data_IF_165866853240
#
_entry.id   IF_165866853240
#
_cell.length_a   1.000
_cell.length_b   1.000
_cell.length_c   1.000
_cell.angle_alpha   90.00
_cell.angle_beta   90.00
_cell.angle_gamma   90.00
#
_symmetry.space_group_name_H-M   'P 1'
#
loop_
_entity.id
_entity.type
_entity.pdbx_description
1 polymer ?
#
# COMPACT_ATOMS: atom_id res chain seq x y z
N UNK A 1 17.33 -2.15 18.08
CA UNK A 1 16.31 -2.91 17.39
C UNK A 1 17.40 -3.43 16.47
N UNK A 2 17.32 -4.40 15.92
CA UNK A 2 18.35 -4.34 14.68
C UNK A 2 17.62 -4.16 13.12
N UNK A 3 16.32 -4.42 13.54
CA UNK A 3 15.60 -4.50 12.03
C UNK A 3 14.16 -4.09 12.23
N UNK A 4 13.37 -2.78 11.93
CA UNK A 4 12.63 -2.29 11.79
C UNK A 4 11.14 -3.15 11.59
N UNK A 5 11.30 -3.86 10.62
CA UNK A 5 10.27 -4.68 9.92
C UNK A 5 10.10 -5.63 9.99
N UNK A 6 10.93 -6.50 10.91
CA UNK A 6 10.55 -7.70 11.44
C UNK A 6 9.19 -8.04 12.05
N UNK A 7 8.62 -7.15 12.52
CA UNK A 7 7.60 -6.83 13.20
C UNK A 7 6.55 -6.50 12.55
N UNK A 8 6.84 -6.29 11.19
CA UNK A 8 5.20 -5.38 10.55
C UNK A 8 4.85 -6.10 8.86
N UNK A 9 4.54 -7.20 9.46
CA UNK A 9 4.12 -8.49 8.24
C UNK A 9 2.56 -8.18 7.99
N UNK A 10 2.63 -8.23 6.71
CA UNK A 10 1.44 -8.30 6.06
C UNK A 10 0.96 -9.93 5.78
N UNK A 11 -0.37 -10.43 5.88
CA UNK A 11 -0.87 -11.73 6.17
C UNK A 11 -1.13 -12.29 4.57
N UNK A 12 -1.04 -13.33 4.28
CA UNK A 12 -0.91 -14.33 3.20
C UNK A 12 -2.59 -14.61 3.15
N UNK A 13 -3.56 -14.49 2.15
CA UNK A 13 -4.65 -14.72 1.25
C UNK A 13 -4.46 -15.83 0.17
N UNK A 14 -5.81 -16.77 -0.09
CA UNK A 14 -5.65 -17.07 -1.34
C UNK A 14 -5.32 -16.54 -2.82
N UNK A 15 -5.38 -14.85 -2.34
CA UNK A 15 -5.82 -13.95 -3.44
C UNK A 15 -4.25 -12.99 -3.53
N UNK A 16 -3.47 -13.10 -2.51
CA UNK A 16 -2.65 -12.13 -2.28
C UNK A 16 -2.39 -11.93 -0.33
N UNK A 17 -2.30 -10.38 -0.63
CA UNK A 17 -1.72 -10.19 0.88
C UNK A 17 -2.76 -9.24 1.48
N UNK A 18 -3.14 -8.66 2.55
CA UNK A 18 -3.52 -8.27 3.64
C UNK A 18 -2.89 -7.60 4.92
N UNK A 19 -3.08 -6.59 5.47
CA UNK A 19 -2.63 -5.93 6.58
C UNK A 19 -3.47 -6.55 7.80
N UNK A 20 -4.63 -6.84 7.54
CA UNK A 20 -5.67 -7.11 8.40
C UNK A 20 -6.20 -5.76 9.05
N UNK A 21 -7.39 -6.05 10.08
CA UNK A 21 -7.83 -5.00 10.55
C UNK A 21 -6.79 -4.13 11.41
N UNK A 22 -6.69 -2.83 11.04
CA UNK A 22 -5.92 -1.72 10.83
C UNK A 22 -6.47 -0.48 12.31
N UNK A 23 -6.16 -0.12 13.16
CA UNK A 23 -7.48 0.90 13.79
C UNK A 23 -6.56 2.79 13.41
N UNK A 24 -7.52 3.21 13.39
CA UNK A 24 -7.46 4.55 12.94
C UNK A 24 -8.44 5.73 13.13
N UNK A 25 -8.00 6.98 13.78
CA UNK A 25 -8.56 7.77 14.14
C UNK A 25 -9.98 7.78 14.72
N UNK A 26 -10.99 7.66 13.61
CA UNK A 26 -12.68 7.51 13.27
C UNK A 26 -12.99 5.94 13.32
N UNK A 27 -11.87 5.25 12.95
CA UNK A 27 -12.49 3.54 13.00
C UNK A 27 -11.62 2.67 13.18
N UNK A 28 -11.39 1.59 11.54
CA UNK A 28 -10.87 0.24 11.43
C UNK A 28 -10.65 0.38 10.23
N UNK A 29 -9.56 0.24 9.45
CA UNK A 29 -9.07 -0.05 7.77
C UNK A 29 -8.51 -1.47 7.96
N UNK A 30 -8.78 -1.98 6.53
CA UNK A 30 -7.72 -2.80 5.65
C UNK A 30 -7.50 -2.64 4.55
N UNK A 31 -5.93 -3.23 4.75
CA UNK A 31 -5.80 -3.01 2.87
C UNK A 31 -5.25 -4.19 2.27
N UNK A 32 -5.78 -4.87 1.30
CA UNK A 32 -5.81 -5.69 0.54
C UNK A 32 -5.19 -6.03 -0.86
N UNK A 33 -3.97 -6.44 -1.36
CA UNK A 33 -3.54 -6.84 -2.40
C UNK A 33 -4.19 -8.01 -2.93
N UNK A 34 -5.04 -7.78 -4.55
CA UNK A 34 -5.99 -8.83 -4.85
C UNK A 34 -4.76 -9.17 -6.27
N UNK A 35 -3.82 -9.72 -5.66
CA UNK A 35 -2.95 -10.19 -7.28
C UNK A 35 -3.25 -10.72 -8.05
N UNK A 36 -5.16 -11.48 -7.80
CA UNK A 36 -5.41 -12.01 -9.17
C UNK A 36 -6.41 -11.59 -9.67
N UNK A 37 -7.11 -9.88 -9.10
CA UNK A 37 -8.01 -9.24 -9.92
C UNK A 37 -6.89 -7.94 -10.40
N UNK A 38 -5.84 -7.93 -9.99
CA UNK A 38 -4.56 -6.82 -10.13
C UNK A 38 -5.47 -5.23 -8.93
N UNK A 39 -5.73 -5.89 -7.91
CA UNK A 39 -6.68 -4.54 -7.04
C UNK A 39 -5.85 -4.76 -5.90
N UNK A 40 -5.48 -3.17 -5.34
CA UNK A 40 -4.94 -2.65 -4.24
C UNK A 40 -6.56 -2.49 -3.47
N UNK A 41 -6.88 -3.03 -2.54
CA UNK A 41 -8.66 -2.68 -1.91
C UNK A 41 -8.25 -2.06 -0.51
N UNK A 42 -9.19 -1.05 -0.23
CA UNK A 42 -9.32 0.07 1.26
C UNK A 42 -10.48 -0.29 1.46
N UNK A 43 -10.65 -0.95 2.88
CA UNK A 43 -11.92 -1.60 3.59
C UNK A 43 -11.93 -0.40 4.40
N UNK A 44 -13.49 -0.07 4.84
CA UNK A 44 -13.52 0.71 6.40
C UNK A 44 -14.38 -0.15 6.86
N UNK A 45 -14.35 0.07 8.68
CA UNK A 45 -15.53 -0.75 9.24
C UNK A 45 -16.99 0.24 8.54
N UNK A 46 -17.18 1.15 8.34
CA UNK A 46 -17.91 1.96 8.16
C UNK A 46 -18.61 1.11 6.86
N UNK A 47 -18.03 0.07 6.30
CA UNK A 47 -18.33 -0.39 4.78
C UNK A 47 -18.23 0.43 3.78
N UNK A 48 -17.43 1.26 3.39
CA UNK A 48 -17.06 1.96 2.50
C UNK A 48 -15.80 0.75 1.78
N UNK A 49 -15.68 1.20 0.47
CA UNK A 49 -14.56 0.38 -0.51
C UNK A 49 -13.60 1.17 -1.19
N UNK A 50 -12.58 1.59 -1.35
CA UNK A 50 -11.80 1.93 -1.76
C UNK A 50 -10.64 1.30 -2.68
N UNK A 51 -10.63 1.28 -4.21
CA UNK A 51 -9.71 0.62 -4.53
C UNK A 51 -8.92 1.30 -5.96
N UNK A 52 -7.71 1.08 -5.66
CA UNK A 52 -6.42 1.23 -6.88
C UNK A 52 -6.55 0.06 -7.79
N UNK A 53 -6.01 0.06 -8.75
CA UNK A 53 -5.82 -0.37 -10.22
C UNK A 53 -3.74 -1.34 -9.82
N UNK A 54 -4.03 -2.02 -9.75
CA UNK A 54 -2.26 -2.30 -9.52
C UNK A 54 -2.14 -2.51 -11.31
N UNK A 55 -1.20 -2.05 -11.95
CA UNK A 55 -0.70 -2.10 -13.13
C UNK A 55 0.67 -1.50 -13.35
N UNK A 56 1.19 -1.35 -14.29
CA UNK A 56 2.76 -1.16 -14.57
C UNK A 56 2.66 0.53 -14.57
N UNK A 57 3.37 1.16 -13.52
CA UNK A 57 3.95 2.35 -13.32
C UNK A 57 4.96 2.55 -11.92
N UNK A 58 5.65 3.73 -11.94
CA UNK A 58 6.10 4.20 -11.44
C UNK A 58 5.72 3.87 -9.97
N UNK A 59 6.93 3.36 -8.56
CA UNK A 59 6.54 3.63 -7.72
C UNK A 59 6.34 4.94 -7.14
N UNK A 60 6.63 6.15 -7.78
CA UNK A 60 6.12 7.15 -7.63
C UNK A 60 4.97 7.71 -7.92
N UNK A 61 4.31 7.47 -8.86
CA UNK A 61 3.17 7.26 -9.35
C UNK A 61 2.11 6.55 -8.76
N UNK A 62 2.54 5.27 -8.22
CA UNK A 62 1.92 4.25 -7.12
C UNK A 62 1.53 4.81 -5.96
N UNK A 63 2.81 5.38 -5.90
CA UNK A 63 2.39 6.42 -4.35
C UNK A 63 1.19 7.65 -3.97
N UNK A 64 1.63 8.33 -5.02
CA UNK A 64 0.82 9.10 -5.08
C UNK A 64 -0.92 9.03 -5.44
N UNK A 65 -1.32 8.21 -6.31
CA UNK A 65 -2.23 7.35 -6.46
C UNK A 65 -3.09 6.68 -4.98
N UNK A 66 -1.86 6.03 -3.82
CA UNK A 66 -2.34 5.40 -2.85
C UNK A 66 -2.25 6.27 -1.38
N UNK A 67 -1.71 7.41 -1.52
CA UNK A 67 -1.88 8.37 -0.94
C UNK A 67 -3.30 9.23 -1.07
N UNK A 68 -3.71 9.22 -2.20
CA UNK A 68 -5.42 10.05 -2.66
C UNK A 68 -6.20 9.04 -2.51
N UNK A 69 -5.95 8.15 -2.64
CA UNK A 69 -6.75 6.81 -2.03
C UNK A 69 -7.23 7.20 -0.22
N UNK A 70 -6.50 6.82 0.09
CA UNK A 70 -6.20 7.21 1.48
C UNK A 70 -6.99 8.72 2.02
N UNK A 71 -6.45 9.94 1.19
CA UNK A 71 -7.34 10.75 1.40
C UNK A 71 -8.77 10.65 1.38
N UNK A 72 -9.16 10.16 0.30
CA UNK A 72 -10.61 9.71 -0.29
C UNK A 72 -11.15 8.83 0.70
N UNK A 73 -10.65 8.04 1.43
CA UNK A 73 -11.13 7.41 2.78
C UNK A 73 -11.30 8.09 3.70
N UNK A 74 -11.01 9.63 3.59
CA UNK A 74 -10.79 10.09 4.87
C UNK A 74 -9.55 9.33 6.11
N UNK A 75 -8.72 8.79 5.59
CA UNK A 75 -7.45 8.56 6.50
C UNK A 75 -6.07 9.41 6.32
N UNK A 76 -6.00 10.11 7.48
CA UNK A 76 -4.85 10.90 7.57
C UNK A 76 -3.76 10.44 8.13
N UNK A 77 -2.77 10.33 7.40
CA UNK A 77 -1.41 9.49 8.00
C UNK A 77 -0.23 10.08 7.82
N UNK A 78 0.65 10.16 8.57
CA UNK A 78 1.86 10.41 8.08
C UNK A 78 2.98 9.40 7.97
N UNK A 79 3.38 9.06 6.22
CA UNK A 79 4.09 8.11 5.84
C UNK A 79 5.57 9.05 5.53
N UNK A 80 6.49 8.26 5.98
CA UNK A 80 7.86 8.61 5.75
C UNK A 80 8.48 7.80 4.18
N UNK A 81 8.53 9.51 3.41
CA UNK A 81 8.39 8.50 1.73
C UNK A 81 9.88 7.86 2.15
N UNK A 82 11.07 8.13 2.85
CA UNK A 82 12.39 7.40 2.53
C UNK A 82 12.38 6.11 2.75
N UNK A 83 12.73 5.46 1.78
CA UNK A 83 13.31 3.85 2.05
C UNK A 83 14.13 3.62 3.31
N UNK A 84 14.00 2.64 3.61
CA UNK A 84 15.43 2.41 5.07
C UNK A 84 15.40 0.52 4.92
N UNK A 85 16.68 0.53 5.23
CA UNK A 85 17.26 -0.97 4.91
C UNK A 85 17.55 -1.58 3.91
N UNK A 86 17.08 -1.01 2.92
CA UNK A 86 18.00 -1.12 1.47
C UNK A 86 18.96 -0.20 0.91
N UNK A 87 19.76 -0.51 -0.38
CA UNK A 87 20.74 0.40 -1.12
C UNK A 87 20.08 1.45 -1.51
N UNK A 88 19.28 1.43 -2.66
CA UNK A 88 18.39 2.45 -3.15
C UNK A 88 17.47 3.46 -2.27
N UNK A 89 17.75 4.40 -1.59
CA UNK A 89 16.73 4.97 -0.63
C UNK A 89 16.45 6.53 -1.41
N UNK A 90 15.96 6.29 -2.82
CA UNK A 90 15.31 7.38 -3.71
C UNK A 90 13.90 6.89 -2.93
N UNK A 91 13.47 8.44 -2.55
CA UNK A 91 12.54 8.85 -2.06
C UNK A 91 11.03 8.36 -2.99
N UNK A 92 10.03 7.46 -2.03
CA UNK A 92 9.13 6.96 -3.10
C UNK A 92 8.17 8.02 -3.72
N UNK A 93 8.09 9.37 -3.87
CA UNK A 93 7.54 10.64 -3.99
C UNK A 93 7.92 10.52 -5.56
N UNK A 94 9.63 10.00 -5.55
CA UNK A 94 10.46 10.58 -6.44
C UNK A 94 11.18 9.21 -7.39
N UNK A 95 10.76 8.16 -7.11
CA UNK A 95 11.21 6.76 -7.76
C UNK A 95 10.17 7.02 -8.80
N UNK A 96 10.84 7.17 -10.02
CA UNK A 96 10.20 6.99 -11.21
C UNK A 96 11.00 5.88 -12.17
N UNK A 97 12.24 5.03 -11.55
CA UNK A 97 12.78 4.03 -12.16
C UNK A 97 12.37 2.87 -12.05
N UNK A 98 12.10 2.45 -11.03
CA UNK A 98 11.54 1.43 -10.60
C UNK A 98 9.79 0.98 -10.94
N UNK A 99 9.52 0.19 -11.78
CA UNK A 99 7.94 0.35 -12.75
C UNK A 99 7.89 -1.31 -13.08
N UNK A 100 8.03 -2.34 -12.50
CA UNK A 100 8.43 -4.28 -12.92
C UNK A 100 7.00 -4.50 -12.52
N UNK A 101 6.01 -3.98 -12.19
CA UNK A 101 4.72 -4.85 -11.98
C UNK A 101 4.35 -4.79 -13.76
N UNK A 102 3.83 -6.32 -13.45
CA UNK A 102 3.47 -7.03 -14.41
C UNK A 102 2.33 -7.65 -13.92
N UNK A 103 0.91 -7.68 -15.01
CA UNK A 103 -0.17 -8.03 -14.61
C UNK A 103 -0.70 -9.95 -15.30
N UNK A 104 0.15 -9.84 -16.03
CA UNK A 104 0.40 -11.20 -17.26
C UNK A 104 1.32 -12.25 -16.48
N UNK A 105 2.35 -11.79 -15.90
CA UNK A 105 3.49 -12.68 -15.04
C UNK A 105 3.06 -13.98 -14.62
#
# INVERSE_FOLDING_TARGET
>A
MLNHWWQVVLYVTPRGLTTGPMPYAAGSCEIVFDFRAHQLRLHTDDGQTHQLALEPCSVAEFYRRYRALLHEAGIAVHIWPVPVEVEDVTPFDQDEHHRSYDAAA
#
